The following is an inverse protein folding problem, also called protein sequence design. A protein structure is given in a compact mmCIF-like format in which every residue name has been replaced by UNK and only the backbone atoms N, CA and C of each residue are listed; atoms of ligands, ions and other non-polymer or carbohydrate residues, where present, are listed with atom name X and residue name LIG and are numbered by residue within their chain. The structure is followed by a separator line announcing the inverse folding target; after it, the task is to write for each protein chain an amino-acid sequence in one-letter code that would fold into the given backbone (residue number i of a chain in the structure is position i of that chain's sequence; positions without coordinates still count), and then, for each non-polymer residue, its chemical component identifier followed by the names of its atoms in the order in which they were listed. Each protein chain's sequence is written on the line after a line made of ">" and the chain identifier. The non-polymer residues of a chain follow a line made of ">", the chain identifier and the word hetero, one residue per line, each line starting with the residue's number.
data_IF_335344526515
#
_entry.id   IF_335344526515
#
_cell.length_a   1.000
_cell.length_b   1.000
_cell.length_c   1.000
_cell.angle_alpha   90.00
_cell.angle_beta   90.00
_cell.angle_gamma   90.00
#
_symmetry.space_group_name_H-M   'P 1'
#
loop_
_entity.id
_entity.type
_entity.pdbx_description
1 polymer ?
#
# COMPACT_ATOMS: atom_id res chain seq x y z
N UNK A 1 4.20 -7.69 -28.98
CA UNK A 1 4.25 -5.70 -27.95
C UNK A 1 4.13 -4.77 -28.76
N UNK A 2 3.39 -4.07 -28.39
CA UNK A 2 2.21 -3.10 -28.57
C UNK A 2 3.57 -1.71 -29.09
N UNK A 3 4.12 -1.54 -28.42
CA UNK A 3 5.45 -0.32 -28.24
C UNK A 3 5.45 0.50 -28.84
N UNK A 4 5.54 1.96 -28.64
CA UNK A 4 6.11 2.94 -29.78
C UNK A 4 7.56 2.86 -30.14
N UNK A 5 7.37 2.94 -31.37
CA UNK A 5 8.94 3.30 -31.65
C UNK A 5 9.68 4.71 -31.83
N UNK A 6 10.94 4.92 -30.59
CA UNK A 6 11.19 6.20 -30.56
C UNK A 6 11.40 6.77 -32.42
N UNK A 7 12.24 5.96 -32.99
CA UNK A 7 12.83 6.86 -34.33
C UNK A 7 12.17 7.67 -34.96
N UNK A 8 10.85 7.42 -34.62
CA UNK A 8 9.71 8.37 -35.24
C UNK A 8 9.89 9.48 -34.84
N UNK A 9 10.25 10.14 -34.29
CA UNK A 9 10.17 11.43 -33.46
C UNK A 9 11.30 11.79 -33.69
N UNK A 10 11.19 13.34 -33.79
CA UNK A 10 13.29 13.95 -34.06
C UNK A 10 13.48 13.64 -32.35
N UNK A 11 14.23 13.01 -32.25
CA UNK A 11 15.26 13.13 -31.01
C UNK A 11 16.74 13.05 -31.35
N UNK A 12 17.37 13.96 -30.06
CA UNK A 12 18.45 14.24 -30.68
C UNK A 12 19.06 13.56 -29.04
N UNK A 13 20.65 12.65 -29.83
CA UNK A 13 21.72 12.34 -29.18
C UNK A 13 22.57 12.92 -28.36
N UNK A 14 22.58 12.82 -27.05
CA UNK A 14 23.58 14.16 -26.16
C UNK A 14 23.95 12.78 -25.50
N UNK A 15 24.65 13.81 -24.19
CA UNK A 15 25.27 12.75 -22.98
C UNK A 15 24.71 13.68 -21.97
N UNK A 16 24.48 12.74 -20.13
CA UNK A 16 23.93 13.31 -19.40
C UNK A 16 24.73 14.63 -19.40
N UNK A 17 25.95 14.77 -19.19
CA UNK A 17 26.41 15.99 -18.65
C UNK A 17 26.41 17.13 -19.45
N UNK A 18 25.72 17.25 -21.13
CA UNK A 18 25.06 18.01 -21.57
C UNK A 18 24.30 18.60 -21.33
N UNK A 19 23.02 17.98 -20.89
CA UNK A 19 21.36 18.47 -20.26
C UNK A 19 21.82 18.54 -19.39
N UNK A 20 22.62 18.84 -18.33
CA UNK A 20 22.71 19.40 -16.43
C UNK A 20 21.82 20.36 -16.27
N UNK A 21 21.57 21.47 -17.27
CA UNK A 21 20.89 22.30 -16.78
C UNK A 21 19.21 22.20 -17.06
N UNK A 22 19.03 20.86 -17.37
CA UNK A 22 17.04 20.72 -17.86
C UNK A 22 17.16 19.35 -17.24
N UNK A 23 17.91 19.06 -16.46
CA UNK A 23 17.55 17.93 -15.14
C UNK A 23 16.79 18.77 -13.82
N UNK A 24 15.68 18.02 -13.02
CA UNK A 24 16.14 18.60 -11.60
C UNK A 24 16.98 18.36 -11.05
N UNK A 25 16.81 19.27 -10.29
CA UNK A 25 18.08 19.74 -9.24
C UNK A 25 18.02 18.33 -7.97
N UNK A 26 16.57 18.15 -7.97
CA UNK A 26 16.24 16.93 -6.90
C UNK A 26 16.73 15.79 -7.60
N UNK A 27 16.91 15.69 -8.57
CA UNK A 27 17.17 14.18 -8.89
C UNK A 27 18.44 13.63 -8.61
N UNK A 28 18.30 12.23 -8.47
CA UNK A 28 20.07 11.43 -8.50
C UNK A 28 20.47 11.81 -9.56
N UNK A 29 19.66 11.72 -10.69
CA UNK A 29 20.64 12.16 -12.48
C UNK A 29 21.47 13.33 -12.37
N UNK A 30 21.08 14.40 -11.92
CA UNK A 30 21.71 15.66 -11.69
C UNK A 30 23.12 15.36 -11.06
N UNK A 31 23.13 14.99 -9.73
CA UNK A 31 23.95 14.58 -8.91
C UNK A 31 25.28 13.88 -9.55
N UNK A 32 24.78 13.06 -10.41
CA UNK A 32 25.67 11.46 -10.90
C UNK A 32 26.21 12.43 -12.14
N UNK A 33 25.86 13.02 -12.96
CA UNK A 33 26.09 14.01 -13.80
C UNK A 33 27.31 15.18 -13.87
N UNK A 34 26.88 15.62 -12.51
CA UNK A 34 27.95 16.65 -12.18
C UNK A 34 28.90 16.23 -11.31
N UNK A 35 28.84 14.72 -10.80
CA UNK A 35 29.88 14.48 -9.74
C UNK A 35 30.59 13.40 -10.33
N UNK A 36 30.09 12.76 -11.46
CA UNK A 36 31.14 11.72 -11.77
C UNK A 36 30.89 11.81 -13.26
N UNK A 37 32.34 12.32 -13.83
CA UNK A 37 32.74 11.94 -15.20
C UNK A 37 32.50 10.59 -16.43
N UNK A 38 31.99 9.49 -15.77
CA UNK A 38 31.52 8.46 -15.99
C UNK A 38 30.18 8.45 -16.60
N UNK A 39 29.64 9.20 -15.58
CA UNK A 39 27.88 9.46 -15.70
C UNK A 39 27.75 10.89 -16.62
N UNK A 40 28.35 11.74 -16.91
CA UNK A 40 28.36 12.66 -17.50
C UNK A 40 28.77 12.57 -19.11
N UNK A 41 29.10 11.24 -19.21
CA UNK A 41 29.61 10.94 -19.92
C UNK A 41 28.08 9.61 -20.76
N UNK A 42 27.73 9.56 -20.00
CA UNK A 42 26.02 8.37 -20.32
C UNK A 42 25.18 9.29 -21.83
N UNK A 43 25.08 8.41 -22.72
CA UNK A 43 24.37 8.35 -23.68
C UNK A 43 23.13 9.00 -22.80
N UNK A 44 22.38 9.97 -23.22
CA UNK A 44 20.77 10.42 -23.43
C UNK A 44 20.30 10.83 -24.60
N UNK A 45 18.93 10.36 -24.88
CA UNK A 45 17.93 11.25 -25.52
C UNK A 45 16.76 11.72 -25.47
N UNK A 46 17.41 13.29 -26.10
CA UNK A 46 16.37 13.95 -25.90
C UNK A 46 14.76 14.10 -26.93
N UNK A 47 13.87 14.15 -26.75
CA UNK A 47 12.55 14.61 -27.32
C UNK A 47 12.29 16.03 -27.32
N UNK A 48 12.50 16.98 -27.99
CA UNK A 48 12.09 18.52 -27.67
C UNK A 48 10.35 18.71 -28.49
N UNK A 49 9.51 17.97 -27.04
CA UNK A 49 8.08 18.89 -27.38
C UNK A 49 7.38 17.29 -26.59
N UNK A 50 6.55 17.02 -26.89
CA UNK A 50 5.48 15.95 -26.62
C UNK A 50 5.72 14.73 -27.08
N UNK A 51 5.83 13.64 -26.11
CA UNK A 51 5.64 11.99 -26.66
C UNK A 51 4.20 11.81 -26.28
N UNK A 52 3.28 11.51 -27.61
CA UNK A 52 2.28 11.19 -27.52
C UNK A 52 2.22 9.68 -28.19
N UNK A 53 2.37 8.94 -27.71
CA UNK A 53 2.11 7.14 -27.83
C UNK A 53 0.60 6.89 -27.97
N UNK A 54 -0.14 7.43 -28.01
CA UNK A 54 -1.75 6.85 -28.35
C UNK A 54 -2.31 5.67 -27.06
N UNK A 55 -2.23 4.74 -27.69
CA UNK A 55 -2.64 3.58 -26.92
C UNK A 55 -1.64 2.81 -26.61
N UNK A 56 -0.42 2.70 -27.36
CA UNK A 56 1.08 2.07 -27.19
C UNK A 56 1.73 2.17 -26.18
N UNK A 57 2.62 1.28 -25.74
CA UNK A 57 3.75 1.73 -24.66
C UNK A 57 4.91 2.15 -24.81
N UNK A 58 5.54 3.11 -24.01
CA UNK A 58 6.65 3.59 -24.09
C UNK A 58 7.44 2.18 -23.09
N UNK A 59 8.40 1.46 -23.47
CA UNK A 59 8.81 0.54 -23.36
C UNK A 59 10.42 0.98 -23.09
N UNK A 60 11.09 1.66 -21.68
CA UNK A 60 12.10 1.74 -21.19
C UNK A 60 12.95 1.09 -21.41
N UNK A 61 13.34 -0.27 -21.95
CA UNK A 61 14.23 -1.39 -21.78
C UNK A 61 14.51 -1.94 -23.49
N UNK A 62 13.33 -1.31 -24.01
CA UNK A 62 13.24 -1.35 -25.62
C UNK A 62 12.95 -0.34 -26.14
N UNK A 63 13.74 0.83 -26.26
CA UNK A 63 12.92 1.89 -26.94
C UNK A 63 13.07 2.08 -28.66
N UNK A 64 13.99 1.31 -29.42
CA UNK A 64 14.12 1.07 -30.51
C UNK A 64 13.52 -0.13 -30.83
N UNK A 65 12.08 -0.81 -30.97
CA UNK A 65 11.61 -2.04 -30.99
C UNK A 65 12.31 -2.80 -32.66
N UNK A 66 12.25 -1.91 -33.43
CA UNK A 66 12.83 -2.60 -34.96
C UNK A 66 14.37 -1.98 -35.37
N UNK A 67 15.09 -1.83 -33.73
CA UNK A 67 16.83 -2.12 -34.49
C UNK A 67 17.36 -2.48 -32.85
N UNK A 68 16.96 -3.54 -33.21
CA UNK A 68 18.22 -3.84 -31.91
C UNK A 68 19.59 -3.46 -32.02
N UNK A 69 20.21 -3.04 -32.77
CA UNK A 69 21.94 -2.70 -32.67
C UNK A 69 21.74 -1.71 -32.10
N UNK A 70 20.64 -0.51 -31.96
CA UNK A 70 21.01 1.02 -31.13
C UNK A 70 21.57 0.43 -30.11
N UNK A 71 22.08 0.86 -29.02
CA UNK A 71 22.46 0.78 -27.69
C UNK A 71 21.32 1.47 -27.17
N UNK A 72 20.89 0.88 -26.05
CA UNK A 72 19.86 1.51 -24.81
C UNK A 72 20.32 2.78 -24.39
N UNK A 73 20.01 4.35 -24.45
CA UNK A 73 20.44 5.02 -23.69
C UNK A 73 20.33 5.37 -22.31
N UNK A 74 21.29 5.42 -21.39
CA UNK A 74 21.10 6.08 -19.98
C UNK A 74 19.96 6.78 -19.61
N UNK A 75 19.25 7.79 -20.35
CA UNK A 75 18.42 8.53 -20.22
C UNK A 75 17.29 8.94 -21.40
N UNK A 76 16.17 8.52 -20.91
CA UNK A 76 14.96 9.79 -22.22
C UNK A 76 14.65 10.93 -21.15
N UNK A 77 14.61 12.04 -21.83
CA UNK A 77 14.13 13.06 -21.52
C UNK A 77 13.68 13.49 -22.52
N UNK A 78 11.87 13.66 -22.26
CA UNK A 78 11.06 14.20 -22.58
C UNK A 78 10.97 15.95 -22.09
N UNK A 79 11.39 16.60 -23.25
CA UNK A 79 11.12 18.18 -22.80
C UNK A 79 9.53 18.96 -22.37
N UNK A 80 8.82 17.90 -23.01
CA UNK A 80 7.07 18.38 -23.29
C UNK A 80 6.17 17.14 -22.18
N UNK A 81 5.38 16.84 -22.30
CA UNK A 81 4.26 15.98 -22.04
C UNK A 81 4.42 14.91 -22.46
N UNK A 82 4.08 13.53 -21.93
CA UNK A 82 3.93 12.21 -22.35
C UNK A 82 2.83 11.95 -22.29
N UNK A 83 2.05 11.48 -23.31
CA UNK A 83 0.65 10.24 -22.98
C UNK A 83 1.25 8.70 -23.45
N UNK A 84 1.13 8.00 -22.96
CA UNK A 84 0.65 6.26 -23.50
C UNK A 84 -0.47 5.58 -22.88
N UNK A 85 -0.24 4.47 -23.26
CA UNK A 85 -1.12 3.73 -22.28
C UNK A 85 -0.23 2.44 -21.84
N UNK A 86 1.05 2.21 -21.42
CA UNK A 86 2.07 2.40 -20.40
C UNK A 86 2.88 2.30 -20.43
N UNK A 87 3.91 2.89 -19.32
CA UNK A 87 5.42 3.20 -19.06
C UNK A 87 6.16 2.17 -18.65
N UNK A 88 6.75 1.34 -19.06
CA UNK A 88 7.02 0.21 -18.57
C UNK A 88 8.74 -0.44 -18.54
N UNK A 89 9.31 -0.56 -17.75
CA UNK A 89 10.67 -1.34 -18.14
C UNK A 89 10.34 -2.45 -16.62
N UNK A 90 11.52 -3.47 -16.90
CA UNK A 90 12.02 -4.93 -15.99
C UNK A 90 13.38 -4.91 -15.82
N UNK A 91 14.20 -3.99 -16.12
CA UNK A 91 15.58 -4.63 -15.96
C UNK A 91 15.86 -3.40 -14.73
N UNK A 92 16.85 -4.46 -13.57
CA UNK A 92 16.79 -3.73 -12.44
C UNK A 92 17.96 -2.85 -12.69
N UNK A 93 19.29 -3.29 -13.32
CA UNK A 93 20.62 -3.28 -13.36
C UNK A 93 20.83 -1.56 -14.85
N UNK A 94 20.02 -2.09 -15.67
CA UNK A 94 20.68 -1.91 -17.08
C UNK A 94 19.17 -0.83 -17.83
N UNK A 95 18.47 -0.57 -17.39
CA UNK A 95 16.93 -0.16 -17.78
C UNK A 95 17.45 1.23 -18.24
N UNK A 96 16.49 2.37 -18.94
CA UNK A 96 16.78 3.66 -19.28
C UNK A 96 15.78 4.18 -18.73
N UNK A 97 16.37 4.95 -17.71
CA UNK A 97 15.72 6.12 -16.57
C UNK A 97 14.83 7.38 -17.94
N UNK A 98 13.54 7.55 -16.97
CA UNK A 98 12.86 8.71 -17.35
C UNK A 98 12.95 10.11 -16.85
N UNK A 99 12.88 10.87 -17.74
CA UNK A 99 12.44 12.44 -17.05
C UNK A 99 11.63 12.91 -17.79
N UNK A 100 10.62 13.21 -17.34
CA UNK A 100 9.68 14.04 -18.26
C UNK A 100 9.61 15.68 -17.66
N UNK A 101 9.32 16.31 -18.76
CA UNK A 101 9.39 18.30 -17.86
C UNK A 101 7.93 18.29 -17.64
N UNK A 102 7.16 17.83 -18.60
CA UNK A 102 5.19 18.50 -18.28
C UNK A 102 4.79 17.08 -17.63
N UNK A 103 3.43 17.02 -17.78
CA UNK A 103 2.71 16.40 -17.55
C UNK A 103 2.92 14.67 -18.19
N UNK A 104 2.63 13.34 -16.96
CA UNK A 104 2.11 11.68 -17.47
C UNK A 104 1.46 11.92 -17.32
N UNK A 105 0.73 11.17 -18.98
CA UNK A 105 -0.81 10.54 -18.69
C UNK A 105 -0.73 9.40 -19.16
N UNK A 106 -1.00 8.46 -18.12
CA UNK A 106 -0.97 6.68 -18.74
C UNK A 106 -2.29 5.79 -17.62
N UNK A 107 -2.18 4.53 -18.74
CA UNK A 107 -3.38 3.89 -17.61
C UNK A 107 -2.05 2.87 -16.42
N UNK A 108 -0.63 2.81 -17.06
CA UNK A 108 0.25 2.35 -15.93
C UNK A 108 1.43 2.80 -15.87
N UNK A 109 2.08 2.77 -14.51
CA UNK A 109 3.54 2.81 -14.97
C UNK A 109 4.00 1.81 -14.03
N UNK A 110 4.63 0.64 -14.83
CA UNK A 110 5.81 -0.07 -13.68
C UNK A 110 7.08 0.01 -14.65
N UNK A 111 7.70 0.56 -13.02
CA UNK A 111 9.19 1.01 -13.15
C UNK A 111 9.82 -0.28 -11.95
N UNK A 112 11.09 -1.02 -12.20
CA UNK A 112 12.06 -1.19 -11.66
C UNK A 112 12.95 -0.49 -11.27
N UNK A 113 14.54 -0.52 -11.17
CA UNK A 113 15.72 0.46 -10.26
C UNK A 113 15.46 1.75 -10.65
N UNK A 114 14.93 1.98 -12.26
CA UNK A 114 15.47 3.30 -12.92
C UNK A 114 14.41 4.40 -11.99
N UNK A 115 15.20 5.40 -12.10
CA UNK A 115 14.67 6.78 -11.78
C UNK A 115 13.76 7.35 -12.64
N UNK A 116 12.36 7.78 -12.10
CA UNK A 116 10.91 8.53 -12.90
C UNK A 116 11.05 9.95 -12.37
N UNK A 117 11.17 10.55 -13.84
CA UNK A 117 10.82 12.31 -12.68
C UNK A 117 9.83 12.69 -13.75
N UNK A 118 8.73 13.33 -13.13
CA UNK A 118 7.46 14.03 -13.52
C UNK A 118 7.82 15.64 -13.21
N UNK A 119 7.84 16.26 -14.25
CA UNK A 119 7.81 17.70 -13.61
C UNK A 119 6.13 18.59 -14.01
N UNK A 120 5.35 18.00 -14.07
CA UNK A 120 3.85 18.37 -13.96
C UNK A 120 3.33 17.40 -13.15
N UNK A 121 1.92 16.73 -13.56
CA UNK A 121 1.20 16.43 -12.77
C UNK A 121 1.44 14.65 -13.11
N UNK A 122 1.09 13.62 -12.17
CA UNK A 122 1.27 12.14 -12.80
C UNK A 122 -0.19 12.03 -12.85
N UNK A 123 -0.70 11.81 -13.60
CA UNK A 123 -2.27 10.98 -14.08
C UNK A 123 -2.22 9.62 -14.74
N UNK A 124 -2.50 8.99 -13.57
CA UNK A 124 -3.00 6.91 -13.91
C UNK A 124 -4.23 6.73 -13.76
N UNK A 125 -4.60 6.03 -14.72
CA UNK A 125 -5.98 5.51 -14.89
C UNK A 125 -6.21 4.17 -14.06
N UNK A 126 -4.92 3.41 -13.93
CA UNK A 126 -4.85 2.31 -13.13
C UNK A 126 -3.89 2.27 -12.10
N UNK A 127 -3.12 2.41 -12.65
CA UNK A 127 -1.95 2.04 -11.28
C UNK A 127 -0.13 2.15 -11.53
N UNK A 128 0.17 2.74 -10.85
CA UNK A 128 1.58 2.42 -10.46
C UNK A 128 2.46 1.68 -10.00
N UNK A 129 3.33 0.58 -9.90
CA UNK A 129 4.42 0.07 -9.31
C UNK A 129 5.66 0.21 -9.19
N UNK A 130 6.14 0.45 -8.52
CA UNK A 130 7.51 0.83 -8.37
C UNK A 130 8.46 -0.49 -7.74
N UNK A 131 9.20 -1.26 -8.39
CA UNK A 131 9.75 -2.43 -7.68
C UNK A 131 11.47 -2.23 -8.04
N UNK A 132 12.29 -2.69 -6.93
CA UNK A 132 13.46 -2.25 -6.21
C UNK A 132 13.82 -1.61 -5.49
N UNK A 133 15.51 -1.34 -4.80
CA UNK A 133 15.31 -0.57 -4.04
C UNK A 133 16.47 0.96 -4.43
N UNK A 134 16.77 0.89 -5.51
CA UNK A 134 17.99 1.96 -6.15
C UNK A 134 17.12 2.98 -7.06
N UNK A 135 15.29 2.41 -7.61
CA UNK A 135 14.58 3.47 -8.30
C UNK A 135 14.14 4.35 -7.03
N UNK A 136 13.68 5.23 -8.10
CA UNK A 136 12.90 6.87 -7.46
C UNK A 136 12.06 7.15 -8.30
N UNK A 137 11.02 6.80 -7.66
CA UNK A 137 10.35 8.17 -8.52
C UNK A 137 9.56 9.49 -8.12
N UNK A 138 9.97 10.40 -8.82
CA UNK A 138 9.37 11.76 -8.02
C UNK A 138 8.84 12.52 -8.82
N UNK A 139 7.82 13.37 -8.50
CA UNK A 139 6.64 14.14 -9.12
C UNK A 139 6.89 15.60 -8.31
N UNK A 140 6.87 16.58 -9.13
CA UNK A 140 6.50 17.71 -8.66
C UNK A 140 5.03 18.30 -8.61
N UNK A 141 4.57 18.10 -9.79
CA UNK A 141 2.80 18.47 -9.67
C UNK A 141 1.80 17.76 -8.99
N UNK A 142 0.36 17.47 -9.34
CA UNK A 142 -0.08 16.32 -8.22
C UNK A 142 0.02 15.15 -9.14
N UNK A 143 -0.55 14.43 -8.15
CA UNK A 143 -1.13 12.59 -8.86
C UNK A 143 -1.93 12.28 -8.20
N UNK A 144 -2.33 11.53 -9.46
CA UNK A 144 -3.85 11.30 -9.74
C UNK A 144 -3.81 9.49 -10.35
N UNK A 145 -3.71 8.20 -9.27
CA UNK A 145 -3.40 6.79 -9.45
C UNK A 145 -4.34 6.03 -8.39
N UNK A 146 -4.88 5.30 -9.08
CA UNK A 146 -6.10 4.17 -7.74
C UNK A 146 -5.22 3.71 -7.52
N UNK A 147 -3.76 2.69 -7.94
CA UNK A 147 -2.89 2.49 -6.87
C UNK A 147 -1.82 2.66 -7.07
N UNK A 148 -0.67 3.22 -6.20
CA UNK A 148 0.03 3.56 -5.92
C UNK A 148 1.30 2.40 -5.06
N UNK A 149 2.16 1.61 -5.66
CA UNK A 149 2.65 0.43 -4.85
C UNK A 149 3.90 0.61 -5.07
N UNK A 150 4.84 0.74 -3.73
CA UNK A 150 6.43 0.86 -3.69
C UNK A 150 6.88 -0.54 -3.17
N UNK A 151 7.30 -1.15 -3.78
CA UNK A 151 8.12 -2.46 -3.40
C UNK A 151 9.58 -1.94 -2.70
N UNK A 152 10.37 -1.74 -1.88
CA UNK A 152 11.64 -1.27 -1.46
C UNK A 152 11.82 0.14 -2.93
N UNK A 153 11.09 0.76 -3.21
CA UNK A 153 10.91 1.85 -4.37
C UNK A 153 11.07 2.84 -3.96
N UNK A 154 11.91 4.15 -4.04
CA UNK A 154 11.92 5.75 -3.19
C UNK A 154 10.52 6.40 -3.94
N UNK A 155 10.21 6.59 -3.07
CA UNK A 155 8.87 7.90 -3.37
C UNK A 155 9.01 9.20 -2.20
N UNK A 156 8.72 9.77 -2.22
CA UNK A 156 8.06 11.06 -1.66
C UNK A 156 6.89 10.37 -0.62
N UNK A 157 7.25 9.54 0.60
CA UNK A 157 6.59 8.96 1.29
C UNK A 157 5.19 9.69 1.94
N UNK A 158 6.00 10.75 2.60
CA UNK A 158 5.61 11.93 3.74
C UNK A 158 4.41 12.81 2.73
N UNK A 159 4.46 13.49 1.52
CA UNK A 159 3.37 13.78 0.75
C UNK A 159 2.46 12.71 0.48
N UNK A 160 2.94 11.62 0.07
CA UNK A 160 1.68 10.54 -0.38
C UNK A 160 1.20 10.19 0.64
N UNK A 161 1.17 10.03 1.62
CA UNK A 161 0.81 9.59 3.46
C UNK A 161 0.07 10.86 3.46
N UNK A 162 0.51 11.94 3.63
CA UNK A 162 0.13 12.98 3.84
C UNK A 162 -1.02 13.54 2.79
N UNK A 163 -1.21 12.97 1.61
CA UNK A 163 -2.43 13.08 0.93
C UNK A 163 -2.17 14.43 0.33
N UNK A 164 -0.91 14.97 0.41
CA UNK A 164 -1.04 16.49 -0.36
C UNK A 164 -0.69 16.66 -1.71
N UNK A 165 -1.90 16.83 -2.55
CA UNK A 165 -1.81 16.97 -3.83
C UNK A 165 -1.55 15.76 -4.09
N UNK A 166 -2.24 14.49 -3.98
CA UNK A 166 -2.29 12.89 -4.04
C UNK A 166 -3.60 12.89 -4.09
N UNK A 167 -4.33 12.03 -4.95
CA UNK A 167 -5.95 11.95 -4.92
C UNK A 167 -6.11 10.28 -5.88
N UNK A 168 -7.23 9.56 -5.32
CA UNK A 168 -7.46 8.54 -5.93
C UNK A 168 -7.11 7.22 -5.51
N UNK A 169 -6.47 6.90 -4.50
CA UNK A 169 -5.41 5.95 -4.77
C UNK A 169 -5.64 4.90 -3.17
N UNK A 170 -5.40 4.08 -3.49
CA UNK A 170 -4.87 2.96 -2.71
C UNK A 170 -3.10 2.73 -2.53
N UNK A 171 -2.65 2.85 -1.15
CA UNK A 171 -1.10 2.85 -1.14
C UNK A 171 -0.61 1.47 -0.60
N UNK A 172 0.53 0.89 -1.04
CA UNK A 172 1.49 0.03 -0.12
C UNK A 172 3.13 0.20 -0.40
N UNK A 173 3.50 -0.20 0.82
CA UNK A 173 4.84 0.47 0.84
C UNK A 173 5.76 -0.81 1.64
N UNK A 174 6.58 -1.11 0.92
CA UNK A 174 7.37 -2.03 1.60
C UNK A 174 8.10 -1.29 2.97
N UNK A 175 7.39 -1.45 4.11
CA UNK A 175 8.20 -0.53 5.51
C UNK A 175 8.75 -1.72 6.08
N UNK A 176 9.60 -1.87 5.60
CA UNK A 176 10.96 -2.75 6.39
C UNK A 176 11.08 -3.71 7.47
N UNK A 177 10.02 -3.75 8.26
CA UNK A 177 9.58 -4.78 9.52
C UNK A 177 7.84 -5.78 9.28
N UNK A 178 6.69 -5.00 8.85
CA UNK A 178 5.75 -5.72 8.78
C UNK A 178 5.15 -6.40 7.90
N UNK A 179 4.98 -7.58 7.99
CA UNK A 179 4.09 -8.51 6.96
C UNK A 179 3.18 -7.78 5.95
N UNK A 180 3.29 -8.13 4.68
CA UNK A 180 1.75 -7.51 4.03
C UNK A 180 1.37 -8.93 4.10
N UNK A 181 -0.27 -8.61 4.51
CA UNK A 181 -1.69 -9.81 4.05
C UNK A 181 -1.66 -9.95 3.22
N UNK A 182 -1.96 -11.20 2.59
CA UNK A 182 -2.35 -11.41 0.79
C UNK A 182 -3.76 -10.72 0.24
N UNK A 183 -4.11 -10.38 0.97
CA UNK A 183 -5.82 -9.69 0.94
C UNK A 183 -5.54 -8.92 0.67
N UNK A 184 -4.33 -7.67 1.19
CA UNK A 184 -4.19 -6.40 0.82
C UNK A 184 -3.23 -6.22 -0.55
N UNK A 185 -2.45 -7.59 -1.03
CA UNK A 185 -2.19 -7.35 -2.32
C UNK A 185 -3.29 -7.77 -3.24
N UNK A 186 -4.49 -8.48 -2.56
CA UNK A 186 -5.18 -8.45 -3.43
C UNK A 186 -6.25 -7.36 -4.09
N UNK A 187 -5.85 -6.37 -3.14
CA UNK A 187 -6.76 -4.79 -3.01
C UNK A 187 -6.41 -4.21 -3.99
N UNK A 188 -5.18 -4.47 -4.72
CA UNK A 188 -4.66 -3.53 -6.00
C UNK A 188 -4.10 -4.65 -7.07
N UNK A 189 -3.72 -5.90 -6.84
CA UNK A 189 -3.71 -7.12 -8.14
C UNK A 189 -4.56 -7.82 -7.86
N UNK A 190 -5.36 -7.90 -9.21
CA UNK A 190 -6.26 -9.14 -9.17
C UNK A 190 -6.07 -10.20 -8.75
N UNK A 191 -6.53 -11.34 -8.23
CA UNK A 191 -6.64 -12.40 -7.14
C UNK A 191 -5.99 -13.70 -7.48
N UNK A 192 -6.08 -13.54 -9.28
CA UNK A 192 -5.42 -14.90 -10.44
C UNK A 192 -3.77 -14.75 -10.37
N UNK A 193 -3.49 -13.58 -10.12
CA UNK A 193 -1.86 -13.22 -10.27
C UNK A 193 -1.29 -13.49 -8.85
N UNK A 194 -1.86 -13.24 -8.03
CA UNK A 194 -1.62 -13.04 -6.31
C UNK A 194 -1.43 -14.83 -5.67
N UNK A 195 -0.20 -15.25 -5.39
CA UNK A 195 -0.17 -16.89 -4.64
C UNK A 195 -0.32 -16.74 -3.70
N UNK A 196 -1.43 -18.39 -3.27
CA UNK A 196 -1.27 -18.59 -2.26
C UNK A 196 -0.39 -18.36 -1.05
N UNK A 197 -0.96 -18.28 -0.08
CA UNK A 197 -0.30 -18.10 1.37
C UNK A 197 0.79 -19.62 1.58
N UNK A 198 0.09 -20.78 1.42
CA UNK A 198 0.91 -22.14 1.61
C UNK A 198 2.11 -22.17 0.37
N UNK A 199 1.90 -20.74 -0.31
CA UNK A 199 3.60 -21.10 -1.88
C UNK A 199 5.31 -20.37 -0.85
N UNK A 200 5.20 -19.87 0.63
CA UNK A 200 5.97 -19.73 1.30
C UNK A 200 6.74 -20.44 2.51
N UNK A 201 7.86 -20.53 2.75
CA UNK A 201 8.35 -20.86 3.31
C UNK A 201 8.39 -20.04 4.87
N UNK A 202 8.25 -21.03 6.48
CA UNK A 202 8.18 -20.77 8.06
C UNK A 202 9.13 -19.81 7.90
N UNK A 203 10.26 -19.63 7.13
CA UNK A 203 11.11 -18.36 7.13
C UNK A 203 10.85 -16.96 6.25
N UNK A 204 10.17 -17.23 5.50
CA UNK A 204 9.72 -16.15 4.34
C UNK A 204 8.35 -15.32 5.03
N UNK A 205 8.51 -14.27 5.46
CA UNK A 205 7.76 -13.40 5.76
C UNK A 205 7.18 -12.25 4.66
N UNK A 206 6.30 -13.00 3.72
CA UNK A 206 5.84 -11.13 2.95
C UNK A 206 5.65 -9.93 3.68
N UNK A 207 6.65 -8.79 3.25
CA UNK A 207 6.31 -7.72 3.59
C UNK A 207 6.15 -6.78 2.32
N UNK A 208 6.13 -6.93 0.99
CA UNK A 208 5.97 -6.44 -0.20
C UNK A 208 4.79 -7.21 -1.25
N UNK A 209 4.40 -6.33 -2.50
CA UNK A 209 3.18 -6.48 -3.29
C UNK A 209 3.95 -7.58 -3.85
N UNK A 210 5.23 -7.34 -4.42
CA UNK A 210 6.57 -8.54 -5.08
C UNK A 210 6.49 -9.81 -4.28
N UNK A 211 5.77 -9.74 -3.20
CA UNK A 211 6.84 -11.20 -2.43
C UNK A 211 5.18 -11.83 -2.83
N UNK A 212 4.20 -11.43 -2.72
CA UNK A 212 3.36 -12.39 -3.39
C UNK A 212 2.41 -12.29 -4.88
N UNK A 213 3.16 -11.86 -5.75
CA UNK A 213 3.09 -11.59 -6.84
C UNK A 213 4.39 -11.21 -7.40
N UNK A 214 4.46 -12.44 -8.76
CA UNK A 214 5.68 -12.28 -9.80
C UNK A 214 5.68 -11.23 -10.65
N UNK A 215 6.44 -10.31 -10.64
CA UNK A 215 6.69 -8.78 -11.22
C UNK A 215 6.43 -8.92 -12.89
N UNK A 216 7.21 -9.85 -12.86
CA UNK A 216 7.59 -10.27 -14.83
C UNK A 216 5.74 -10.94 -14.95
N UNK A 217 5.21 -11.60 -14.50
CA UNK A 217 3.51 -11.93 -14.90
C UNK A 217 3.08 -10.43 -15.08
N UNK A 218 3.16 -9.52 -14.03
CA UNK A 218 1.86 -8.91 -14.46
C UNK A 218 2.74 -7.75 -15.26
N UNK A 219 3.94 -7.29 -15.62
CA UNK A 219 4.57 -6.88 -16.52
C UNK A 219 3.63 -7.43 -18.19
N UNK A 220 4.00 -8.95 -18.32
CA UNK A 220 3.95 -9.41 -19.28
C UNK A 220 1.68 -9.14 -19.58
N UNK A 221 1.39 -9.05 -18.35
CA UNK A 221 0.07 -8.93 -18.76
C UNK A 221 -0.60 -7.38 -18.92
N UNK A 222 0.16 -6.60 -18.59
CA UNK A 222 0.23 -5.46 -18.98
C UNK A 222 0.34 -5.20 -20.32
N UNK A 223 2.00 -5.40 -21.11
CA UNK A 223 2.53 -5.52 -22.40
C UNK A 223 1.37 -6.46 -22.98
N UNK A 224 1.07 -6.96 -22.87
CA UNK A 224 -0.12 -8.33 -23.42
C UNK A 224 -1.31 -7.29 -23.56
N UNK A 225 -1.77 -6.50 -23.18
CA UNK A 225 -2.81 -5.90 -23.01
C UNK A 225 -4.23 -6.04 -22.37
N UNK A 226 -3.57 -7.14 -21.18
CA UNK A 226 -4.20 -7.17 -20.11
C UNK A 226 -4.44 -6.59 -19.05
N UNK A 227 -5.01 -6.26 -17.99
CA UNK A 227 -5.41 -5.66 -16.54
C UNK A 227 -4.93 -6.21 -15.84
N UNK A 228 -3.98 -6.27 -14.54
CA UNK A 228 -3.85 -7.48 -13.54
C UNK A 228 -3.88 -6.53 -12.39
N UNK A 229 -4.72 -5.60 -12.21
CA UNK A 229 -5.21 -4.69 -11.05
C UNK A 229 -6.36 -5.28 -10.98
N UNK A 230 -7.00 -5.31 -9.54
CA UNK A 230 -7.93 -5.25 -8.68
C UNK A 230 -9.15 -4.81 -9.65
N UNK A 231 -10.74 -4.95 -9.66
CA UNK A 231 -11.68 -4.42 -10.31
C UNK A 231 -12.61 -4.46 -8.90
N UNK A 232 -13.15 -3.36 -7.89
CA UNK A 232 -12.46 -2.27 -7.95
C UNK A 232 -10.99 -1.88 -7.82
N UNK A 233 -10.37 -1.48 -7.63
CA UNK A 233 -9.32 -1.60 -6.96
C UNK A 233 -9.69 -0.86 -5.69
N UNK A 234 -8.90 -1.41 -4.64
CA UNK A 234 -9.63 -0.46 -3.24
C UNK A 234 -8.25 0.07 -2.29
N UNK A 235 -8.62 0.81 -1.58
CA UNK A 235 -7.26 1.56 -0.81
C UNK A 235 -7.25 0.50 0.73
N UNK A 236 -6.40 -0.92 0.78
CA UNK A 236 -6.17 -1.05 1.57
C UNK A 236 -6.33 -0.24 2.97
N UNK A 237 -6.05 0.61 3.35
CA UNK A 237 -6.60 1.62 4.37
C UNK A 237 -8.14 2.35 4.25
N UNK A 238 -8.97 1.77 3.10
CA UNK A 238 -10.18 2.26 3.44
C UNK A 238 -11.07 1.33 3.71
N UNK A 239 -10.74 0.17 3.42
CA UNK A 239 -11.40 -1.68 3.75
C UNK A 239 -10.59 -1.87 4.82
N UNK A 240 -9.74 -2.09 4.69
CA UNK A 240 -9.29 -2.67 6.35
C UNK A 240 -8.05 -1.51 6.83
N UNK A 241 -8.82 -0.57 7.72
CA UNK A 241 -8.39 0.35 8.79
C UNK A 241 -7.51 1.51 8.76
N UNK A 242 -7.93 2.55 8.61
CA UNK A 242 -7.00 3.58 9.59
C UNK A 242 -6.90 3.97 10.74
N UNK A 243 -6.05 3.64 11.62
CA UNK A 243 -5.97 4.09 13.07
C UNK A 243 -6.32 5.47 12.75
N UNK A 244 -7.24 5.70 13.96
CA UNK A 244 -7.44 6.99 13.50
C UNK A 244 -5.82 8.41 13.79
N UNK A 245 -6.06 9.53 13.24
CA UNK A 245 -4.95 9.64 13.41
C UNK A 245 -4.19 10.44 14.29
N UNK A 246 -4.84 10.49 15.46
CA UNK A 246 -4.26 10.25 17.17
C UNK A 246 -3.66 9.53 17.32
N UNK A 247 -3.54 8.65 17.60
CA UNK A 247 -3.15 7.08 17.60
C UNK A 247 -1.85 6.92 16.85
N UNK A 248 -1.06 7.50 15.79
CA UNK A 248 -0.10 7.03 15.32
C UNK A 248 1.25 7.87 16.35
N UNK A 249 2.07 7.11 16.37
CA UNK A 249 2.87 7.66 16.87
C UNK A 249 3.43 7.82 18.88
N UNK A 250 2.27 7.33 18.89
CA UNK A 250 1.82 7.04 20.37
C UNK A 250 3.35 5.75 20.92
N UNK A 251 3.44 6.59 21.86
CA UNK A 251 4.50 5.59 22.61
C UNK A 251 3.58 4.66 23.46
N UNK A 252 4.07 3.30 23.73
CA UNK A 252 3.59 1.84 24.35
C UNK A 252 2.58 2.31 25.24
N UNK A 253 3.34 3.48 26.65
CA UNK A 253 2.65 3.60 27.64
C UNK A 253 1.67 4.89 27.10
N UNK A 254 1.61 5.77 26.32
CA UNK A 254 0.38 6.62 25.68
C UNK A 254 -0.67 5.95 25.56
N UNK A 255 -0.44 4.87 24.89
CA UNK A 255 -1.26 3.82 23.89
C UNK A 255 -2.60 3.22 25.01
N UNK A 256 -1.41 2.61 26.24
CA UNK A 256 -2.47 1.86 27.18
C UNK A 256 -3.30 2.93 28.21
N UNK A 257 -2.73 4.19 28.17
CA UNK A 257 -3.28 5.11 29.40
C UNK A 257 -5.02 5.44 28.30
N UNK A 258 -4.72 5.27 27.01
CA UNK A 258 -5.71 5.72 26.15
C UNK A 258 -6.54 4.49 26.15
N UNK A 259 -6.37 3.75 26.16
CA UNK A 259 -6.92 2.30 26.16
C UNK A 259 -7.86 1.96 27.40
N UNK A 260 -7.00 2.32 28.74
CA UNK A 260 -7.17 2.50 30.06
C UNK A 260 -8.40 3.27 30.31
N UNK A 261 -8.32 4.70 29.37
CA UNK A 261 -9.51 5.27 29.79
C UNK A 261 -10.66 5.46 29.16
N UNK A 262 -10.39 4.96 27.51
CA UNK A 262 -11.59 4.99 26.56
C UNK A 262 -12.38 3.40 26.58
N UNK A 263 -11.59 2.73 27.25
CA UNK A 263 -12.61 1.03 27.86
C UNK A 263 -12.10 0.95 29.08
N UNK A 264 -13.16 1.50 29.73
CA UNK A 264 -13.72 1.42 30.82
C UNK A 264 -15.00 -0.21 31.22
N UNK A 265 -14.41 -0.88 32.49
CA UNK A 265 -15.62 -1.51 32.76
C UNK A 265 -17.14 -1.18 32.16
N UNK A 266 -17.36 0.33 32.14
CA UNK A 266 -18.96 0.70 32.26
C UNK A 266 -18.95 1.25 30.84
N UNK A 267 -18.13 1.32 30.23
CA UNK A 267 -18.20 1.91 28.59
C UNK A 267 -18.44 0.41 27.90
N UNK A 268 -17.47 -0.58 28.30
CA UNK A 268 -17.95 -1.79 27.79
C UNK A 268 -19.47 -2.74 28.11
N UNK A 269 -20.07 -2.00 29.43
CA UNK A 269 -21.02 -2.48 29.97
C UNK A 269 -22.18 -1.75 29.31
N UNK A 270 -22.13 -0.65 28.68
CA UNK A 270 -23.02 0.17 28.06
C UNK A 270 -23.28 -0.34 26.72
N UNK A 271 -22.33 -0.73 26.03
CA UNK A 271 -21.88 -1.77 24.68
C UNK A 271 -23.38 -2.73 24.88
N UNK A 272 -22.82 -3.63 25.61
CA UNK A 272 -23.52 -4.98 25.73
C UNK A 272 -24.58 -4.96 26.41
N UNK A 273 -24.98 -3.95 26.69
CA UNK A 273 -26.67 -3.07 26.83
C UNK A 273 -27.68 -2.62 26.08
N UNK A 274 -26.95 -2.41 24.92
CA UNK A 274 -27.54 -1.63 23.76
C UNK A 274 -28.57 -2.70 23.21
N UNK A 275 -29.50 -2.14 22.50
CA UNK A 275 -30.87 -3.24 22.54
C UNK A 275 -30.50 -3.99 21.03
N UNK A 276 -29.66 -3.49 20.21
CA UNK A 276 -29.24 -4.19 19.13
C UNK A 276 -27.60 -5.47 19.48
N UNK A 277 -27.74 -5.15 20.70
CA UNK A 277 -26.25 -6.12 20.79
C UNK A 277 -27.24 -6.89 22.19
N UNK A 278 -28.02 -6.79 22.91
CA UNK A 278 -28.54 -7.14 23.41
C UNK A 278 -29.99 -8.75 23.02
N UNK A 279 -30.45 -7.86 21.63
CA UNK A 279 -31.88 -8.75 20.50
C UNK A 279 -30.82 -9.56 19.77
N UNK A 280 -29.22 -9.95 20.09
CA UNK A 280 -28.38 -10.64 18.76
C UNK A 280 -27.89 -11.65 19.69
N UNK A 281 -27.84 -11.43 21.56
CA UNK A 281 -26.47 -11.89 22.45
C UNK A 281 -27.72 -13.37 22.85
N UNK A 282 -28.83 -13.69 22.30
CA UNK A 282 -29.91 -14.55 22.55
C UNK A 282 -29.21 -15.98 21.94
N UNK A 283 -29.24 -15.43 20.86
CA UNK A 283 -27.80 -16.75 19.90
C UNK A 283 -26.53 -16.70 19.90
N UNK A 284 -25.70 -17.70 20.11
CA UNK A 284 -23.84 -17.19 20.08
C UNK A 284 -23.97 -17.02 18.45
N UNK A 285 -24.66 -16.37 18.15
CA UNK A 285 -24.30 -15.93 16.46
C UNK A 285 -23.72 -14.41 15.94
N UNK A 286 -22.62 -15.01 15.34
CA UNK A 286 -21.27 -13.79 14.61
C UNK A 286 -21.91 -12.65 14.30
N UNK A 287 -23.23 -12.37 14.15
CA UNK A 287 -23.80 -11.85 13.11
C UNK A 287 -23.85 -10.02 13.18
N UNK A 288 -22.90 -9.69 14.07
CA UNK A 288 -22.72 -7.99 14.09
C UNK A 288 -22.28 -7.57 13.09
N UNK A 289 -22.86 -7.63 11.51
CA UNK A 289 -22.20 -7.14 10.11
C UNK A 289 -21.95 -6.01 9.95
N UNK A 290 -20.68 -5.40 10.58
CA UNK A 290 -19.68 -4.46 9.55
C UNK A 290 -19.00 -5.03 8.64
N UNK A 291 -18.86 -5.20 7.22
CA UNK A 291 -18.66 -6.39 6.25
C UNK A 291 -17.71 -7.27 6.76
N UNK A 292 -16.77 -6.49 7.10
CA UNK A 292 -15.34 -7.38 7.66
C UNK A 292 -15.08 -7.64 9.10
N UNK A 293 -16.12 -7.20 9.87
CA UNK A 293 -15.97 -7.38 11.54
C UNK A 293 -17.39 -8.31 11.77
N UNK A 294 -16.60 -9.56 13.06
CA UNK A 294 -18.12 -9.88 13.68
C UNK A 294 -17.95 -9.47 14.60
N UNK A 295 -18.76 -9.56 15.90
CA UNK A 295 -18.72 -9.13 17.13
C UNK A 295 -19.33 -10.43 17.83
N UNK A 296 -18.80 -10.71 19.02
CA UNK A 296 -19.34 -11.76 20.15
C UNK A 296 -19.20 -11.15 21.60
N UNK A 297 -20.37 -11.44 21.91
CA UNK A 297 -20.34 -10.99 23.77
C UNK A 297 -21.08 -11.29 24.54
N UNK A 298 -20.75 -12.22 25.47
CA UNK A 298 -20.40 -12.80 27.04
C UNK A 298 -21.24 -12.01 27.92
N UNK A 299 -21.92 -11.69 28.18
CA UNK A 299 -22.23 -11.79 30.15
C UNK A 299 -21.41 -12.16 31.24
N UNK A 300 -21.23 -11.75 32.08
CA UNK A 300 -20.85 -12.50 33.25
C UNK A 300 -21.80 -13.56 34.07
N UNK A 301 -20.83 -14.10 34.33
CA UNK A 301 -21.52 -15.22 35.06
C UNK A 301 -20.65 -15.96 35.87
N UNK A 302 -21.38 -16.24 37.49
CA UNK A 302 -20.82 -16.89 38.60
C UNK A 302 -18.86 -16.01 38.09
N UNK A 303 -18.20 -17.24 38.22
CA UNK A 303 -16.54 -16.49 38.11
C UNK A 303 -16.31 -15.87 36.71
N UNK A 304 -17.04 -15.76 35.87
CA UNK A 304 -16.73 -15.76 34.67
C UNK A 304 -16.87 -14.40 33.99
N UNK A 305 -15.64 -13.19 33.89
CA UNK A 305 -16.25 -12.01 33.56
C UNK A 305 -16.87 -11.62 32.55
N UNK A 306 -17.38 -10.57 32.12
CA UNK A 306 -18.06 -9.72 30.94
C UNK A 306 -17.24 -9.87 29.75
N UNK A 307 -17.36 -10.13 28.61
CA UNK A 307 -16.30 -9.82 27.71
C UNK A 307 -16.80 -9.83 26.64
N UNK A 308 -16.05 -8.88 26.03
CA UNK A 308 -16.72 -8.03 24.42
C UNK A 308 -15.87 -8.38 23.33
N UNK A 309 -16.06 -9.27 22.83
CA UNK A 309 -15.33 -9.73 21.33
C UNK A 309 -15.49 -9.15 20.00
N UNK A 310 -14.17 -8.37 19.53
CA UNK A 310 -14.47 -8.28 18.38
C UNK A 310 -13.17 -8.87 17.73
N UNK A 311 -14.17 -9.77 16.74
CA UNK A 311 -12.91 -10.55 15.47
C UNK A 311 -13.26 -10.26 14.47
N UNK A 312 -11.69 -9.34 13.52
CA UNK A 312 -11.54 -8.68 12.42
C UNK A 312 -10.85 -10.18 11.31
N UNK A 313 -11.83 -10.39 10.53
CA UNK A 313 -11.18 -10.59 9.30
C UNK A 313 -9.96 -10.00 9.11
N UNK A 314 -8.97 -10.73 8.67
CA UNK A 314 -7.48 -10.09 8.13
C UNK A 314 -6.84 -10.56 7.25
N UNK A 315 -7.87 -12.19 6.49
CA UNK A 315 -7.91 -12.53 5.54
C UNK A 315 -8.78 -13.68 5.12
N UNK A 316 -9.93 -13.76 4.17
CA UNK A 316 -10.48 -14.36 3.50
C UNK A 316 -9.37 -15.03 1.76
N UNK A 317 -9.39 -16.76 1.60
CA UNK A 317 -10.15 -17.80 2.36
C UNK A 317 -9.49 -18.21 3.51
N UNK A 318 -8.65 -18.15 3.65
CA UNK A 318 -7.62 -18.84 5.04
C UNK A 318 -8.11 -18.36 6.35
N UNK A 319 -9.39 -17.94 6.42
CA UNK A 319 -10.07 -17.83 7.98
C UNK A 319 -9.06 -17.01 9.11
N UNK A 320 -8.49 -15.95 8.37
CA UNK A 320 -7.36 -15.76 9.92
C UNK A 320 -8.15 -14.42 10.52
N UNK A 321 -7.75 -14.57 11.41
CA UNK A 321 -8.96 -13.65 12.03
C UNK A 321 -7.83 -13.24 13.53
N UNK A 322 -8.39 -11.99 13.18
CA UNK A 322 -7.87 -11.17 14.70
C UNK A 322 -9.01 -10.68 15.98
N UNK A 323 -8.19 -11.54 17.24
CA UNK A 323 -9.33 -10.67 18.16
C UNK A 323 -9.42 -10.26 19.03
N UNK A 324 -9.85 -9.21 19.16
CA UNK A 324 -9.84 -8.25 20.11
C UNK A 324 -10.89 -8.93 21.32
N UNK A 325 -10.25 -9.49 22.38
CA UNK A 325 -11.42 -9.72 23.91
C UNK A 325 -11.05 -8.33 24.39
N UNK A 326 -12.16 -7.45 24.86
CA UNK A 326 -12.10 -6.79 26.20
C UNK A 326 -13.06 -7.52 27.12
N UNK A 327 -12.20 -7.50 28.31
CA UNK A 327 -12.67 -8.43 29.25
C UNK A 327 -12.59 -8.10 30.40
N UNK A 328 -13.63 -7.60 31.27
CA UNK A 328 -13.75 -7.10 32.38
C UNK A 328 -13.13 -7.30 33.75
N UNK A 329 -11.87 -7.41 34.37
CA UNK A 329 -11.23 -8.26 35.92
C UNK A 329 -11.81 -6.68 36.68
N UNK A 330 -11.79 -7.88 37.74
CA UNK A 330 -11.33 -7.37 39.23
C UNK A 330 -10.05 -7.31 40.03
N UNK A 331 -9.26 -6.38 40.33
CA UNK A 331 -8.07 -6.61 40.75
C UNK A 331 -8.12 -6.87 42.11
N UNK A 332 -7.15 -7.63 42.77
CA UNK A 332 -7.18 -7.82 44.54
C UNK A 332 -7.59 -7.22 45.11
N UNK A 333 -7.80 -5.55 45.06
CA UNK A 333 -7.70 -4.41 46.03
C UNK A 333 -9.38 -3.92 45.78
N UNK A 334 -10.53 -4.62 44.39
CA UNK A 334 -11.93 -4.71 44.31
C UNK A 334 -12.06 -3.96 43.35
N UNK A 335 -10.75 -2.99 42.34
CA UNK A 335 -11.06 -1.96 41.12
C UNK A 335 -11.38 -3.27 39.86
N UNK A 336 -12.42 -2.57 39.15
CA UNK A 336 -12.92 -3.24 38.13
C UNK A 336 -12.20 -2.89 37.08
N UNK A 337 -10.86 -3.41 35.92
CA UNK A 337 -10.33 -2.47 34.70
C UNK A 337 -10.98 -3.44 33.18
N UNK A 338 -10.47 -3.10 32.21
CA UNK A 338 -10.83 -4.27 31.23
C UNK A 338 -9.39 -4.27 30.82
N UNK A 339 -9.27 -5.75 30.58
CA UNK A 339 -7.71 -6.31 30.09
C UNK A 339 -8.05 -6.47 28.62
N UNK A 340 -7.56 -6.46 27.17
CA UNK A 340 -7.28 -6.05 26.63
C UNK A 340 -6.32 -7.77 25.76
N UNK A 341 -7.28 -8.59 25.68
CA UNK A 341 -6.56 -10.26 25.41
C UNK A 341 -6.91 -10.47 23.50
N UNK A 342 -6.06 -11.32 23.34
CA UNK A 342 -6.20 -11.96 21.97
C UNK A 342 -6.35 -13.31 21.69
N UNK A 343 -6.50 -14.01 20.73
CA UNK A 343 -6.05 -15.18 20.56
C UNK A 343 -5.59 -15.23 18.99
N UNK A 344 -4.88 -16.70 19.35
CA UNK A 344 -4.47 -17.15 17.87
C UNK A 344 -5.29 -17.50 16.74
N UNK A 345 -4.89 -17.32 15.61
CA UNK A 345 -5.81 -16.97 14.31
C UNK A 345 -6.23 -18.43 14.24
N UNK A 346 -5.97 -19.59 15.00
CA UNK A 346 -6.65 -20.91 14.34
C UNK A 346 -7.92 -20.87 15.01
N UNK A 347 -8.72 -19.78 15.18
CA UNK A 347 -10.03 -20.14 16.10
C UNK A 347 -10.68 -19.96 17.06
N UNK A 348 -11.74 -20.20 17.99
CA UNK A 348 -12.39 -20.17 18.75
C UNK A 348 -11.85 -21.23 20.01
N UNK A 349 -11.16 -22.28 19.89
CA UNK A 349 -10.75 -23.45 20.79
C UNK A 349 -9.10 -22.88 21.28
N UNK A 350 -8.93 -21.91 21.26
CA UNK A 350 -8.12 -21.25 21.85
C UNK A 350 -8.30 -20.47 23.34
N UNK A 351 -7.47 -20.53 24.14
CA UNK A 351 -7.53 -19.66 25.40
C UNK A 351 -6.95 -18.15 25.20
N UNK A 352 -7.91 -16.90 25.14
CA UNK A 352 -7.62 -16.03 25.16
C UNK A 352 -6.21 -15.61 26.10
N UNK A 353 -5.33 -14.82 25.61
CA UNK A 353 -3.95 -14.07 26.72
C UNK A 353 -3.90 -13.00 26.40
N UNK A 354 -3.27 -12.16 27.39
CA UNK A 354 -3.23 -10.93 27.19
C UNK A 354 -2.57 -10.19 26.02
N UNK A 355 -2.90 -9.58 25.72
CA UNK A 355 -2.02 -8.82 24.76
C UNK A 355 -0.69 -8.23 25.07
N UNK A 356 0.67 -8.64 24.76
CA UNK A 356 1.62 -8.52 24.66
C UNK A 356 2.43 -6.84 24.47
N UNK A 357 2.82 -6.29 26.23
CA UNK A 357 2.88 -4.77 26.06
C UNK A 357 4.14 -4.12 24.66
N UNK A 358 4.41 -4.75 23.80
CA UNK A 358 5.12 -4.23 22.52
C UNK A 358 4.10 -4.22 21.51
N UNK A 359 2.80 -5.04 21.88
CA UNK A 359 2.27 -5.22 20.58
C UNK A 359 1.52 -3.75 20.38
N UNK A 360 1.83 -2.76 20.10
CA UNK A 360 1.42 -1.18 19.81
C UNK A 360 0.06 -1.62 18.58
N UNK A 361 0.42 -2.19 17.69
CA UNK A 361 -0.42 -2.79 16.43
C UNK A 361 -1.74 -2.96 17.03
N UNK A 362 -2.01 -4.39 17.89
CA UNK A 362 -3.35 -4.59 18.41
C UNK A 362 -3.81 -4.11 19.75
N UNK A 363 -2.87 -2.86 20.14
CA UNK A 363 -3.84 -1.83 21.03
C UNK A 363 -4.55 -0.96 20.01
N UNK A 364 -3.77 -0.63 19.33
CA UNK A 364 -4.39 1.00 18.05
C UNK A 364 -5.59 0.32 16.86
N UNK A 365 -5.72 -1.48 17.18
CA UNK A 365 -6.89 -1.88 15.91
C UNK A 365 -7.83 -1.76 17.49
N UNK A 366 -7.57 -2.28 18.32
CA UNK A 366 -8.63 -2.43 19.64
C UNK A 366 -9.27 -1.36 19.66
N UNK A 367 -8.79 -0.38 19.91
CA UNK A 367 -9.36 0.98 19.82
C UNK A 367 -10.07 1.60 19.02
N UNK A 368 -9.62 1.91 17.82
CA UNK A 368 -10.06 1.89 17.11
C UNK A 368 -11.81 0.72 16.49
N UNK A 369 -11.41 -0.22 16.68
CA UNK A 369 -12.81 -1.13 16.29
C UNK A 369 -13.65 -0.65 17.70
N UNK A 370 -13.15 -0.42 18.91
CA UNK A 370 -13.93 0.07 19.92
C UNK A 370 -14.60 1.57 19.93
N UNK A 371 -14.03 2.37 19.06
CA UNK A 371 -14.58 3.98 19.17
C UNK A 371 -15.70 3.36 18.01
N UNK A 372 -15.40 2.54 16.61
CA UNK A 372 -16.33 2.54 15.51
C UNK A 372 -17.66 2.05 16.16
N UNK A 373 -17.06 1.04 17.03
CA UNK A 373 -18.80 -0.05 17.54
C UNK A 373 -19.62 1.25 18.40
N UNK A 374 -19.18 2.09 19.34
CA UNK A 374 -19.93 2.91 20.05
C UNK A 374 -20.33 3.66 19.28
N UNK A 375 -19.50 4.30 17.69
CA UNK A 375 -20.34 5.55 16.89
C UNK A 375 -21.67 5.00 16.34
N UNK A 376 -21.40 3.38 15.75
CA UNK A 376 -22.04 2.94 15.06
C UNK A 376 -22.97 2.12 16.06
N UNK A 377 -23.19 2.15 17.86
CA UNK A 377 -24.60 1.98 18.30
C UNK A 377 -24.90 3.58 18.80
N UNK A 378 -24.75 4.65 18.56
CA UNK A 378 -24.95 5.66 19.30
C UNK A 378 -26.22 6.30 17.72
N UNK A 379 -25.70 6.02 16.74
CA UNK A 379 -26.22 6.59 15.36
C UNK A 379 -27.58 5.29 15.06
N UNK A 380 -27.65 4.41 16.04
CA UNK A 380 -28.68 3.60 15.59
C UNK A 380 -30.09 3.15 16.50
N UNK A 381 -29.49 4.87 17.42
CA UNK A 381 -30.98 4.73 18.52
C UNK A 381 -31.75 6.11 18.11
#
# INVERSE_FOLDING_TARGET
>A
MSSVDLSRFLLQETTLGAITSWLPWESELSDLAVGDPAFAAASAVVLDGDLDAGDLDVNLDNLYPRDHQHPLPFLLLVRGSVRARAVVNSDFDGGTHLVVLGDLDADYLITFDQETFVGGALRLRRAWWGIGEAGNLMVRGPISAPALIADGYRVDDERIRARHGVTNTAFLFRDGTDYLPRAHACCVIADKYVCDDDSFDDEQIPNGVVDWVEPFDVLDAVTGGQDPFAEPICDPTEDLFVPEPDLFGCSEAELRDRFSAEVSAESVVAVMAHPLVMGRCETYDHDLIDEDRRYSVRRASGETPARLTIVRVISDPHLMYRFHHFEARRSPCGTTSVELLTQKSAGARCEPEPVPEHRVDHYIDALSCFRRLREFLAESV
#
